data_IF_130594486174
#
_entry.id   IF_130594486174
#
_cell.length_a   1.000
_cell.length_b   1.000
_cell.length_c   1.000
_cell.angle_alpha   90.00
_cell.angle_beta   90.00
_cell.angle_gamma   90.00
#
_symmetry.space_group_name_H-M   'P 1'
#
loop_
_entity.id
_entity.type
_entity.pdbx_description
1 polymer ?
#
# COMPACT_ATOMS: atom_id res chain seq x y z
N UNK A 1 27.71 -11.94 7.07
CA UNK A 1 26.60 -11.43 7.46
C UNK A 1 25.09 -11.33 6.80
N UNK A 2 24.64 -11.73 7.01
CA UNK A 2 23.11 -12.26 6.08
C UNK A 2 22.79 -11.03 5.42
N UNK A 3 22.31 -11.52 3.86
CA UNK A 3 21.82 -10.01 3.26
C UNK A 3 20.19 -10.43 3.25
N UNK A 4 19.97 -9.14 2.65
CA UNK A 4 18.19 -8.53 2.70
C UNK A 4 18.11 -8.04 1.31
N UNK A 5 16.79 -8.11 0.92
CA UNK A 5 16.13 -7.59 0.18
C UNK A 5 14.86 -6.79 0.29
N UNK A 6 14.76 -5.66 -0.15
CA UNK A 6 13.43 -4.75 0.05
C UNK A 6 13.00 -4.55 -1.67
N UNK A 7 12.20 -5.36 -1.90
CA UNK A 7 11.10 -4.80 -2.80
C UNK A 7 10.12 -3.80 -3.09
N UNK A 8 10.52 -3.37 -4.15
CA UNK A 8 9.77 -1.70 -3.75
C UNK A 8 9.31 -0.62 -4.65
N UNK A 9 8.26 0.03 -4.99
CA UNK A 9 7.94 0.94 -5.98
C UNK A 9 7.44 2.01 -5.21
N UNK A 10 7.35 2.76 -6.64
CA UNK A 10 6.95 4.38 -5.75
C UNK A 10 8.40 5.14 -5.40
N UNK A 11 8.59 6.78 -5.70
CA UNK A 11 9.26 7.71 -5.37
C UNK A 11 9.82 7.33 -3.83
N UNK A 12 8.85 7.77 -3.10
CA UNK A 12 9.74 7.52 -1.26
C UNK A 12 9.49 6.69 -0.84
N UNK A 13 9.26 5.16 -1.43
CA UNK A 13 9.77 3.76 -0.72
C UNK A 13 11.04 3.88 -0.96
N UNK A 14 11.93 4.20 -2.30
CA UNK A 14 13.24 4.30 -2.79
C UNK A 14 13.82 5.34 -2.25
N UNK A 15 13.57 6.64 -1.66
CA UNK A 15 13.88 7.68 -1.08
C UNK A 15 14.18 6.76 0.53
N UNK A 16 13.07 6.27 1.06
CA UNK A 16 13.11 5.73 2.30
C UNK A 16 14.73 4.22 2.44
N UNK A 17 14.15 3.69 1.21
CA UNK A 17 15.70 2.76 1.06
C UNK A 17 16.96 3.33 0.98
N UNK A 18 16.96 4.56 0.49
CA UNK A 18 18.14 5.50 0.50
C UNK A 18 18.66 5.71 1.91
N UNK A 19 17.96 6.50 2.71
CA UNK A 19 18.12 6.91 3.87
C UNK A 19 18.31 5.83 4.95
N UNK A 20 17.32 4.90 5.16
CA UNK A 20 17.63 3.39 6.36
C UNK A 20 18.84 2.87 5.61
N UNK A 21 19.02 2.80 4.43
CA UNK A 21 19.72 1.41 4.36
C UNK A 21 20.86 1.44 3.59
N UNK A 22 20.62 2.58 2.54
CA UNK A 22 21.56 2.79 0.95
C UNK A 22 22.93 2.79 1.05
N UNK A 23 23.67 2.93 2.63
CA UNK A 23 24.88 2.99 2.94
C UNK A 23 25.51 1.53 3.61
N UNK A 24 24.42 0.77 3.56
CA UNK A 24 24.62 -0.94 4.02
C UNK A 24 24.65 -1.67 2.96
N UNK A 25 25.56 -2.51 2.51
CA UNK A 25 25.27 -3.25 1.52
C UNK A 25 25.15 -4.85 1.80
N UNK A 26 24.65 -5.02 2.79
CA UNK A 26 23.56 -5.98 3.30
C UNK A 26 22.51 -5.78 2.87
N UNK A 27 21.79 -4.53 1.92
CA UNK A 27 20.31 -4.32 1.59
C UNK A 27 20.61 -4.22 0.12
N UNK A 28 20.14 -5.11 -0.68
CA UNK A 28 19.72 -4.69 -1.89
C UNK A 28 18.06 -4.24 -2.35
N UNK A 29 18.45 -3.53 -2.90
CA UNK A 29 16.95 -3.06 -3.53
C UNK A 29 16.46 -3.57 -5.15
N UNK A 30 15.48 -3.65 -4.85
CA UNK A 30 14.58 -4.30 -6.35
C UNK A 30 13.47 -3.41 -6.74
N UNK A 31 12.96 -3.01 -7.53
CA UNK A 31 12.13 -1.61 -7.91
C UNK A 31 11.25 -1.75 -9.32
N UNK A 32 11.85 -2.99 -9.81
CA UNK A 32 11.13 -3.01 -11.23
C UNK A 32 10.41 -4.83 -11.04
N UNK A 33 9.78 -5.34 -11.66
CA UNK A 33 9.38 -6.85 -11.60
C UNK A 33 9.82 -7.48 -12.17
N UNK A 34 10.55 -7.03 -12.82
CA UNK A 34 11.73 -7.99 -14.22
C UNK A 34 13.09 -7.93 -13.70
N UNK A 35 13.20 -7.30 -12.42
CA UNK A 35 14.75 -7.85 -11.68
C UNK A 35 14.41 -8.84 -10.27
N UNK A 36 13.14 -8.97 -10.26
CA UNK A 36 12.97 -9.82 -8.86
C UNK A 36 12.86 -11.60 -9.59
N UNK A 37 13.57 -12.17 -9.80
CA UNK A 37 13.93 -13.14 -10.72
C UNK A 37 14.97 -14.39 -9.64
N UNK A 38 14.76 -15.38 -9.77
CA UNK A 38 15.02 -16.43 -8.69
C UNK A 38 16.62 -16.36 -8.92
N UNK A 39 16.90 -16.27 -10.45
CA UNK A 39 18.60 -16.25 -10.67
C UNK A 39 18.96 -15.25 -9.47
N UNK A 40 18.67 -13.81 -9.33
CA UNK A 40 19.20 -13.03 -8.80
C UNK A 40 18.97 -12.88 -7.22
N UNK A 41 18.04 -13.64 -6.70
CA UNK A 41 17.82 -14.06 -5.44
C UNK A 41 18.67 -15.28 -5.25
N UNK A 42 18.89 -16.37 -5.76
CA UNK A 42 20.18 -16.69 -5.59
C UNK A 42 21.37 -16.41 -5.80
N UNK A 43 21.70 -15.54 -6.37
CA UNK A 43 23.03 -14.64 -6.28
C UNK A 43 23.13 -14.12 -5.07
N UNK A 44 22.26 -13.26 -4.57
CA UNK A 44 22.08 -12.47 -3.41
C UNK A 44 22.02 -13.53 -2.04
N UNK A 45 21.68 -14.37 -2.08
CA UNK A 45 20.52 -15.56 -0.70
C UNK A 45 20.01 -14.63 0.07
N UNK A 46 19.52 -14.31 -0.04
CA UNK A 46 18.49 -13.26 1.22
C UNK A 46 17.97 -14.28 2.50
N UNK A 47 18.16 -13.77 3.60
CA UNK A 47 17.39 -14.31 4.61
C UNK A 47 16.00 -13.53 4.62
N UNK A 48 15.91 -12.49 4.34
CA UNK A 48 14.27 -12.62 4.07
C UNK A 48 14.55 -11.28 3.01
N UNK A 49 12.90 -11.03 2.30
CA UNK A 49 12.60 -10.48 1.44
C UNK A 49 11.57 -10.11 1.55
N UNK A 50 11.50 -8.08 1.89
CA UNK A 50 10.72 -7.58 2.60
C UNK A 50 9.74 -6.89 1.47
N UNK A 51 8.38 -6.46 1.50
CA UNK A 51 7.73 -6.36 0.14
C UNK A 51 6.96 -5.03 0.85
N UNK A 52 7.40 -3.81 1.49
CA UNK A 52 6.61 -2.74 1.87
C UNK A 52 5.77 -2.28 1.08
N UNK A 53 5.94 -2.04 -0.01
CA UNK A 53 4.90 -1.30 -1.61
C UNK A 53 5.25 -2.57 -2.52
N UNK A 54 4.36 -3.60 -3.39
CA UNK A 54 4.66 -4.15 -4.37
C UNK A 54 3.10 -4.36 -4.85
N UNK A 55 3.35 -3.83 -6.64
CA UNK A 55 1.83 -3.97 -7.12
C UNK A 55 1.60 -5.37 -8.06
N UNK A 56 2.64 -6.14 -7.86
CA UNK A 56 2.70 -7.77 -8.94
C UNK A 56 2.74 -8.73 -8.40
N UNK A 57 2.08 -10.02 -8.56
CA UNK A 57 2.07 -11.00 -8.13
C UNK A 57 3.47 -11.83 -7.80
N UNK A 58 3.80 -12.12 -6.55
CA UNK A 58 5.07 -12.19 -6.69
C UNK A 58 4.92 -14.13 -6.51
N UNK A 59 6.13 -14.61 -7.92
CA UNK A 59 6.08 -15.94 -8.55
C UNK A 59 6.16 -16.95 -7.32
N UNK A 60 5.20 -17.88 -7.31
CA UNK A 60 5.25 -18.81 -6.20
C UNK A 60 6.61 -19.47 -5.85
N UNK A 61 7.14 -19.91 -6.56
CA UNK A 61 8.93 -20.54 -6.32
C UNK A 61 9.35 -19.02 -6.01
N UNK A 62 9.38 -17.86 -5.71
CA UNK A 62 9.73 -17.22 -5.09
C UNK A 62 9.69 -16.97 -3.53
N UNK A 63 8.23 -17.27 -3.53
CA UNK A 63 7.37 -17.13 -2.45
C UNK A 63 8.29 -18.71 -1.12
N UNK A 64 7.77 -19.74 -2.15
CA UNK A 64 8.45 -21.05 -1.62
C UNK A 64 9.56 -21.06 -1.02
N UNK A 65 10.94 -20.60 -2.28
CA UNK A 65 12.11 -20.98 -1.61
C UNK A 65 12.68 -20.01 -1.05
N UNK A 66 12.49 -18.53 -0.42
CA UNK A 66 12.78 -17.61 0.08
C UNK A 66 11.59 -16.74 1.40
N UNK A 67 11.59 -16.59 2.51
CA UNK A 67 11.25 -16.03 3.40
C UNK A 67 11.18 -14.66 2.39
N UNK A 68 9.47 -14.56 2.11
CA UNK A 68 8.99 -13.33 1.84
C UNK A 68 7.84 -12.67 2.78
N UNK A 69 8.20 -11.52 3.09
CA UNK A 69 7.83 -10.99 4.17
C UNK A 69 7.02 -9.98 3.73
N UNK A 70 5.60 -9.58 3.59
CA UNK A 70 4.80 -8.63 3.11
C UNK A 70 4.10 -7.68 4.48
N UNK A 71 3.93 -6.34 3.86
CA UNK A 71 3.49 -4.98 4.50
C UNK A 71 1.93 -4.54 4.54
N UNK A 72 0.89 -5.49 4.77
CA UNK A 72 -0.30 -5.50 4.53
C UNK A 72 -1.26 -4.67 5.40
N UNK A 73 -2.09 -3.22 4.84
CA UNK A 73 -2.10 -2.37 5.73
C UNK A 73 -3.61 -2.95 6.36
N UNK A 74 -4.00 -3.64 6.49
CA UNK A 74 -5.48 -4.19 7.48
C UNK A 74 -5.44 -5.28 8.91
N UNK A 75 -5.89 -5.22 9.26
CA UNK A 75 -6.25 -6.12 10.97
C UNK A 75 -6.01 -7.57 10.31
N UNK A 76 -5.81 -7.90 9.73
CA UNK A 76 -5.85 -9.45 9.10
C UNK A 76 -5.84 -10.52 10.31
N UNK A 77 -6.96 -11.01 10.10
CA UNK A 77 -7.69 -11.36 8.95
C UNK A 77 -8.49 -10.57 8.03
N UNK A 78 -9.29 -9.45 8.93
CA UNK A 78 -9.98 -8.68 8.32
C UNK A 78 -9.70 -7.68 6.82
N UNK A 79 -10.12 -7.33 5.90
CA UNK A 79 -9.61 -7.12 4.85
C UNK A 79 -8.07 -7.52 3.97
N UNK A 80 -8.35 -8.79 3.95
CA UNK A 80 -7.33 -9.34 2.87
C UNK A 80 -8.12 -8.92 1.42
N UNK A 81 -6.50 -8.64 0.79
CA UNK A 81 -7.03 -8.75 -0.20
C UNK A 81 -6.52 -6.96 -0.89
N UNK A 82 -6.73 -6.60 -2.44
CA UNK A 82 -6.55 -5.16 -2.88
C UNK A 82 -6.92 -4.56 -2.29
N UNK A 83 -6.73 -3.20 -3.34
CA UNK A 83 -6.87 -1.97 -2.59
C UNK A 83 -7.32 -1.94 -1.27
N UNK A 84 -6.38 -1.75 -0.18
CA UNK A 84 -6.48 -2.02 1.25
C UNK A 84 -6.75 -0.38 1.64
N UNK A 85 -6.50 0.33 1.71
CA UNK A 85 -6.21 2.32 2.01
C UNK A 85 -7.83 2.31 1.62
N UNK A 86 -7.91 2.43 0.22
CA UNK A 86 -9.55 2.64 -0.51
C UNK A 86 -10.85 1.83 0.18
N UNK A 87 -10.73 0.82 0.46
CA UNK A 87 -11.49 -0.14 1.12
C UNK A 87 -11.67 0.30 2.52
N UNK A 88 -10.56 0.15 3.24
CA UNK A 88 -11.19 1.23 4.59
C UNK A 88 -11.63 2.31 4.97
N UNK A 89 -10.92 3.37 3.70
CA UNK A 89 -11.66 4.50 3.89
C UNK A 89 -13.21 4.52 3.86
N UNK A 90 -13.87 3.91 2.23
CA UNK A 90 -15.16 3.82 1.80
C UNK A 90 -15.60 3.01 3.56
N UNK A 91 -15.02 2.12 4.24
CA UNK A 91 -15.88 1.53 5.41
C UNK A 91 -15.70 2.35 6.38
N UNK A 92 -14.83 3.82 6.53
CA UNK A 92 -15.32 4.92 7.29
C UNK A 92 -14.13 4.68 8.50
N UNK A 93 -12.99 3.89 8.30
CA UNK A 93 -11.87 3.52 9.20
C UNK A 93 -11.15 5.11 9.24
N UNK A 94 -10.85 5.67 10.52
CA UNK A 94 -10.17 6.56 10.72
C UNK A 94 -8.71 6.11 10.92
N UNK A 95 -8.17 4.74 11.65
CA UNK A 95 -7.12 4.17 11.82
C UNK A 95 -7.25 2.70 11.32
N UNK A 96 -6.22 1.68 11.28
CA UNK A 96 -6.34 0.45 10.86
C UNK A 96 -5.21 -0.47 11.33
N UNK A 97 -4.92 -1.25 11.23
CA UNK A 97 -3.08 -2.44 11.64
C UNK A 97 -2.26 -2.23 9.80
N UNK A 98 -0.99 -2.24 10.17
CA UNK A 98 -0.35 -2.22 9.42
C UNK A 98 0.51 -3.99 9.90
N UNK A 99 -0.20 -5.06 9.36
CA UNK A 99 -0.12 -6.68 9.60
C UNK A 99 1.09 -6.93 8.94
N UNK A 100 2.42 -6.98 9.09
CA UNK A 100 3.94 -7.77 8.53
C UNK A 100 3.61 -9.39 9.12
N UNK A 101 3.38 -10.19 7.41
CA UNK A 101 3.31 -11.04 7.40
C UNK A 101 3.85 -12.13 6.58
N UNK A 102 4.29 -13.38 6.81
CA UNK A 102 5.11 -14.28 6.01
C UNK A 102 3.76 -14.56 4.86
N UNK A 103 4.78 -14.01 3.53
CA UNK A 103 3.95 -14.81 2.28
C UNK A 103 3.74 -16.05 2.29
N UNK A 104 2.63 -16.18 1.89
CA UNK A 104 2.20 -17.56 1.12
C UNK A 104 1.54 -18.00 -0.45
N UNK A 105 1.57 -19.01 -0.91
CA UNK A 105 0.93 -19.03 -2.35
C UNK A 105 -0.49 -18.19 -2.66
N UNK A 106 -1.24 -18.12 -1.01
CA UNK A 106 -2.78 -17.62 -0.91
C UNK A 106 -2.47 -15.82 -0.17
N UNK A 107 -2.98 -15.43 -1.27
CA UNK A 107 -3.05 -13.85 -1.11
C UNK A 107 -3.52 -13.63 0.43
N UNK A 108 -2.68 -12.51 1.01
CA UNK A 108 -2.65 -12.19 2.74
C UNK A 108 -3.06 -13.07 3.69
N UNK A 109 -2.96 -14.59 3.48
CA UNK A 109 -3.71 -15.22 4.58
C UNK A 109 -2.40 -15.95 5.65
N UNK A 110 -1.28 -15.70 5.07
CA UNK A 110 -0.02 -15.82 6.16
C UNK A 110 0.35 -15.86 7.20
N UNK A 111 0.82 -16.09 8.28
CA UNK A 111 0.77 -16.12 10.04
C UNK A 111 1.64 -14.69 9.92
N UNK A 112 1.35 -14.30 11.35
CA UNK A 112 1.51 -12.76 11.69
C UNK A 112 2.74 -12.29 11.97
N UNK A 113 4.10 -12.00 11.40
CA UNK A 113 5.07 -11.88 12.92
C UNK A 113 4.24 -10.63 13.63
N UNK A 114 4.05 -9.62 13.30
CA UNK A 114 3.42 -8.56 14.30
C UNK A 114 2.49 -7.63 13.78
N UNK A 115 1.60 -6.92 14.70
CA UNK A 115 0.59 -5.73 13.77
C UNK A 115 0.85 -4.49 14.71
N UNK A 116 1.10 -3.38 13.86
CA UNK A 116 1.32 -1.94 14.25
C UNK A 116 0.37 -0.77 13.93
N UNK A 117 -0.31 -0.51 15.02
CA UNK A 117 -1.66 0.28 14.66
C UNK A 117 -1.22 1.75 13.70
N UNK A 118 -1.72 2.24 12.39
CA UNK A 118 -1.32 3.22 12.07
C UNK A 118 -2.99 3.94 11.78
N UNK A 119 -2.60 5.86 11.40
CA UNK A 119 -3.18 6.03 11.21
C UNK A 119 -3.77 6.48 9.28
N UNK A 120 -5.09 6.66 9.26
CA UNK A 120 -5.71 6.92 8.23
C UNK A 120 -5.85 8.56 7.62
N UNK A 121 -5.55 9.34 8.63
CA UNK A 121 -5.75 10.33 8.35
C UNK A 121 -4.93 11.17 7.58
N UNK A 122 -5.26 12.31 6.35
CA UNK A 122 -5.05 12.87 5.10
C UNK A 122 -5.55 12.14 3.75
N UNK A 123 -4.54 12.26 2.80
CA UNK A 123 -4.96 12.64 1.42
C UNK A 123 -4.18 10.91 1.56
N UNK A 124 -3.91 10.17 0.44
CA UNK A 124 -3.77 8.79 0.07
C UNK A 124 -2.10 9.21 -0.10
N UNK A 125 -1.73 9.80 -0.56
CA UNK A 125 -0.07 10.12 -0.69
C UNK A 125 0.66 10.33 0.84
N UNK A 126 0.46 11.08 1.41
CA UNK A 126 0.29 10.81 2.64
C UNK A 126 0.23 10.21 3.68
N UNK A 127 -0.88 9.07 3.67
CA UNK A 127 -1.10 7.65 4.38
C UNK A 127 -0.21 6.85 3.80
N UNK A 128 0.16 6.84 2.66
CA UNK A 128 1.27 5.75 1.80
C UNK A 128 2.96 5.92 2.34
N UNK A 129 3.42 7.56 2.44
CA UNK A 129 4.49 7.78 3.22
C UNK A 129 4.27 7.69 4.72
N UNK A 130 3.41 7.99 5.44
CA UNK A 130 3.26 7.62 6.28
C UNK A 130 3.82 6.13 7.45
N UNK A 131 2.65 5.01 6.53
CA UNK A 131 2.92 3.35 6.26
C UNK A 131 4.28 2.63 5.83
N UNK A 132 4.56 3.56 4.44
CA UNK A 132 6.03 3.15 4.26
C UNK A 132 7.01 3.47 5.35
N UNK A 133 7.18 5.27 5.92
CA UNK A 133 8.04 5.23 7.05
C UNK A 133 8.15 4.14 8.00
N UNK A 134 6.56 3.92 8.28
CA UNK A 134 6.70 2.53 9.61
C UNK A 134 7.22 1.61 9.09
N UNK A 135 6.99 0.91 7.83
CA UNK A 135 7.78 -0.22 7.37
C UNK A 135 8.92 -0.38 7.03
N UNK A 136 9.57 0.86 7.07
CA UNK A 136 10.83 1.15 7.10
C UNK A 136 11.20 1.07 8.66
N UNK A 137 11.13 1.64 9.44
CA UNK A 137 11.51 1.10 10.85
C UNK A 137 11.09 0.05 11.27
N UNK A 138 10.31 -0.56 11.04
CA UNK A 138 9.99 -2.14 11.07
C UNK A 138 10.81 -3.24 10.41
N UNK A 139 10.78 -3.01 8.96
CA UNK A 139 12.42 -3.52 8.80
C UNK A 139 13.68 -3.73 9.57
N UNK A 140 13.78 -2.52 9.87
CA UNK A 140 15.33 -2.44 10.91
C UNK A 140 15.20 -2.95 11.72
N UNK A 141 14.14 -2.96 12.68
CA UNK A 141 14.08 -3.71 13.95
C UNK A 141 13.92 -4.97 13.93
N UNK A 142 13.32 -5.23 12.60
CA UNK A 142 13.24 -7.37 12.21
C UNK A 142 14.68 -7.75 11.72
N UNK A 143 15.44 -6.70 11.10
CA UNK A 143 16.74 -7.37 10.99
C UNK A 143 17.71 -7.45 12.25
N UNK A 144 17.14 -6.09 13.00
CA UNK A 144 18.24 -6.29 14.93
C UNK A 144 17.88 -7.60 15.45
N UNK A 145 16.80 -7.65 15.35
CA UNK A 145 16.08 -9.18 16.14
C UNK A 145 16.53 -10.58 15.36
N UNK A 146 16.56 -10.75 14.44
CA UNK A 146 17.45 -11.57 13.39
C UNK A 146 16.63 -12.54 13.41
N UNK A 147 16.02 -13.67 14.06
CA UNK A 147 15.18 -14.37 14.27
C UNK A 147 13.65 -14.26 14.68
N UNK A 148 13.10 -14.18 13.66
CA UNK A 148 11.36 -13.79 13.70
C UNK A 148 10.28 -14.82 13.83
N UNK A 149 9.72 -14.73 14.82
CA UNK A 149 8.70 -15.49 15.24
C UNK A 149 7.33 -14.98 14.76
N UNK A 150 5.95 -16.01 14.67
CA UNK A 150 5.23 -15.84 13.29
C UNK A 150 4.24 -16.81 14.54
N UNK A 151 2.73 -16.09 14.03
CA UNK A 151 1.74 -16.73 14.58
C UNK A 151 0.42 -17.15 13.49
N UNK A 152 -0.62 -18.14 13.24
CA UNK A 152 -1.59 -18.32 12.60
C UNK A 152 -2.95 -16.64 12.74
N UNK A 153 -3.02 -16.37 11.53
CA UNK A 153 -3.85 -15.42 11.94
C UNK A 153 -5.16 -15.86 12.31
N UNK A 154 -5.86 -15.54 13.37
CA UNK A 154 -7.13 -15.69 13.78
C UNK A 154 -8.45 -14.54 13.84
N UNK A 155 -9.72 -14.83 13.78
CA UNK A 155 -11.15 -14.39 13.95
C UNK A 155 -11.68 -14.64 12.62
N UNK A 156 -12.05 -13.84 12.20
CA UNK A 156 -13.73 -13.33 11.13
C UNK A 156 -12.59 -13.03 9.69
N UNK A 157 -12.57 -13.51 8.68
CA UNK A 157 -12.16 -13.56 7.64
C UNK A 157 -13.17 -12.48 7.03
N UNK A 158 -12.71 -11.18 6.46
CA UNK A 158 -13.04 -10.35 5.72
C UNK A 158 -12.68 -10.44 4.31
N UNK A 159 -13.33 -10.01 3.15
CA UNK A 159 -12.02 -10.06 1.61
C UNK A 159 -12.64 -8.21 1.37
N UNK A 160 -11.64 -8.35 0.75
CA UNK A 160 -11.70 -7.10 0.46
C UNK A 160 -11.42 -7.03 -1.12
N UNK A 161 -11.70 -5.89 -2.05
CA UNK A 161 -12.03 -6.41 -3.35
C UNK A 161 -10.63 -5.07 -4.19
N UNK A 162 -10.03 -5.65 -5.03
CA UNK A 162 -8.83 -4.24 -5.79
C UNK A 162 -9.83 -3.49 -6.58
N UNK A 163 -9.69 -2.48 -6.39
CA UNK A 163 -10.46 -1.74 -7.52
C UNK A 163 -9.99 -1.62 -9.08
N UNK A 164 -10.86 -1.44 -9.59
CA UNK A 164 -10.11 -0.41 -10.91
C UNK A 164 -10.50 0.87 -11.28
N UNK A 165 -9.54 1.32 -12.19
CA UNK A 165 -9.18 2.71 -12.41
C UNK A 165 -10.87 3.22 -12.47
N UNK A 166 -11.54 2.55 -13.39
CA UNK A 166 -13.06 2.54 -13.87
C UNK A 166 -13.80 2.97 -12.92
N UNK A 167 -13.44 2.59 -11.56
CA UNK A 167 -14.56 2.41 -10.28
C UNK A 167 -13.86 3.78 -9.49
N UNK A 168 -13.05 4.46 -9.97
CA UNK A 168 -12.70 6.30 -9.67
C UNK A 168 -13.52 7.40 -9.98
N UNK A 169 -15.05 7.22 -11.10
CA UNK A 169 -15.73 7.59 -11.33
C UNK A 169 -16.58 7.81 -9.90
N UNK A 170 -16.96 9.22 -9.58
CA UNK A 170 -17.60 9.74 -8.25
C UNK A 170 -18.83 10.25 -8.87
N UNK A 171 -19.82 9.34 -7.90
CA UNK A 171 -21.05 10.35 -8.01
C UNK A 171 -21.56 10.34 -7.04
N UNK A 172 -22.50 11.74 -7.41
CA UNK A 172 -22.51 12.86 -6.33
C UNK A 172 -23.77 11.98 -4.97
N UNK A 173 -24.90 11.12 -6.02
CA UNK A 173 -26.71 11.04 -5.85
C UNK A 173 -26.16 10.50 -4.13
N UNK A 174 -26.73 10.52 -3.81
CA UNK A 174 -27.02 9.83 -1.90
C UNK A 174 -25.77 10.10 -0.86
N UNK A 175 -24.66 10.68 -1.32
CA UNK A 175 -23.60 10.99 -1.06
C UNK A 175 -23.14 12.45 0.04
N UNK A 176 -23.13 12.22 1.32
CA UNK A 176 -22.47 13.41 2.20
C UNK A 176 -21.16 14.15 1.60
N UNK A 177 -21.25 15.32 1.86
CA UNK A 177 -19.79 16.03 2.01
C UNK A 177 -18.72 15.44 2.22
N UNK A 178 -18.48 14.61 3.53
CA UNK A 178 -18.10 13.84 3.77
C UNK A 178 -17.41 12.34 2.84
N UNK A 179 -18.34 12.17 2.71
CA UNK A 179 -18.09 10.97 1.27
C UNK A 179 -17.48 11.14 0.30
N UNK A 180 -17.87 12.40 -0.11
CA UNK A 180 -17.45 13.13 -1.49
C UNK A 180 -15.78 13.41 -1.13
N UNK A 181 -15.45 14.32 0.16
CA UNK A 181 -14.27 14.36 0.92
C UNK A 181 -13.07 13.12 0.53
N UNK A 182 -13.55 11.90 1.02
CA UNK A 182 -12.87 10.65 1.29
C UNK A 182 -12.81 9.98 0.24
N UNK A 183 -13.44 10.15 -0.75
CA UNK A 183 -13.48 9.62 -2.12
C UNK A 183 -13.09 10.09 -2.69
N UNK A 184 -12.24 11.58 -2.82
CA UNK A 184 -11.31 12.11 -3.51
C UNK A 184 -10.10 11.71 -2.64
N UNK A 185 -9.57 11.85 -1.47
CA UNK A 185 -9.00 11.93 -0.58
C UNK A 185 -8.10 10.60 -0.94
N UNK A 186 -8.87 9.66 -0.71
CA UNK A 186 -8.11 8.29 -0.84
C UNK A 186 -7.77 7.77 -2.16
N UNK A 187 -8.35 8.54 -3.37
CA UNK A 187 -7.38 8.70 -4.68
C UNK A 187 -6.24 9.35 -5.13
N UNK A 188 -6.17 10.26 -4.05
CA UNK A 188 -5.09 11.27 -4.30
C UNK A 188 -3.50 11.02 -4.08
N UNK A 189 -3.40 10.50 -4.97
CA UNK A 189 -1.62 9.52 -5.11
C UNK A 189 -1.14 9.69 -6.48
N UNK A 190 0.28 9.90 -6.52
CA UNK A 190 1.02 10.02 -7.89
C UNK A 190 0.88 8.19 -7.80
N UNK A 191 0.79 8.02 -8.99
CA UNK A 191 0.35 6.78 -10.04
C UNK A 191 -0.63 5.78 -9.78
N UNK A 192 -1.52 6.60 -9.09
CA UNK A 192 -3.10 6.22 -8.54
C UNK A 192 -4.13 6.88 -9.41
N UNK A 193 -5.22 6.37 -10.08
CA UNK A 193 -6.84 6.86 -10.68
C UNK A 193 -7.06 7.97 -9.84
N UNK A 194 -6.97 9.26 -9.68
CA UNK A 194 -7.45 10.12 -9.60
C UNK A 194 -8.81 9.94 -9.77
N UNK A 195 -9.64 10.73 -8.41
CA UNK A 195 -11.42 10.52 -8.40
C UNK A 195 -11.57 11.46 -9.75
N UNK A 196 -12.70 11.52 -10.53
CA UNK A 196 -13.34 12.09 -11.81
C UNK A 196 -14.66 12.08 -12.35
N UNK A 197 -15.18 12.87 -12.85
CA UNK A 197 -16.66 12.76 -13.47
C UNK A 197 -15.75 13.10 -14.81
N UNK A 198 -16.85 12.61 -15.64
CA UNK A 198 -17.45 12.62 -17.21
C UNK A 198 -18.59 13.57 -17.54
N UNK A 199 -18.19 14.87 -18.03
CA UNK A 199 -19.16 15.52 -18.75
C UNK A 199 -18.57 15.86 -19.90
N UNK A 200 -20.17 15.33 -21.17
CA UNK A 200 -19.86 14.67 -21.72
C UNK A 200 -18.37 14.07 -22.97
N UNK A 201 -18.10 15.08 -23.48
CA UNK A 201 -16.56 14.60 -24.02
C UNK A 201 -15.73 14.71 -22.96
N UNK A 202 -15.30 15.23 -21.96
CA UNK A 202 -14.60 16.06 -20.99
C UNK A 202 -14.60 15.07 -20.21
N UNK A 203 -13.47 14.70 -19.05
CA UNK A 203 -13.22 14.54 -17.58
C UNK A 203 -12.37 15.29 -16.77
N UNK A 204 -12.92 15.29 -15.34
CA UNK A 204 -12.87 16.28 -14.58
C UNK A 204 -11.85 15.36 -13.64
N UNK A 205 -11.01 15.70 -13.22
CA UNK A 205 -10.46 14.47 -11.97
C UNK A 205 -9.82 15.84 -10.71
N UNK A 206 -10.22 15.27 -9.70
CA UNK A 206 -9.92 15.79 -8.74
C UNK A 206 -8.53 15.81 -7.35
N UNK A 207 -8.04 16.89 -7.09
CA UNK A 207 -6.94 15.99 -5.83
C UNK A 207 -6.89 17.19 -5.05
N UNK A 208 -5.85 17.04 -4.29
CA UNK A 208 -5.32 18.31 -3.02
C UNK A 208 -6.63 19.02 -2.25
N UNK A 209 -7.73 18.14 -2.21
CA UNK A 209 -8.69 18.48 -1.60
C UNK A 209 -9.00 18.73 0.11
N UNK A 210 -9.65 19.73 0.13
CA UNK A 210 -9.86 20.03 1.94
C UNK A 210 -11.56 20.14 2.53
N UNK A 211 -12.01 20.20 3.01
CA UNK A 211 -13.50 20.29 3.62
C UNK A 211 -13.28 21.71 4.53
N UNK A 212 -14.10 22.26 4.55
CA UNK A 212 -14.70 23.00 5.04
C UNK A 212 -15.63 23.41 5.30
N UNK A 213 -15.78 22.97 7.11
CA UNK A 213 -17.07 22.37 7.82
C UNK A 213 -17.65 23.50 8.23
N UNK A 214 -17.13 24.75 8.19
CA UNK A 214 -18.17 26.39 8.44
C UNK A 214 -19.01 26.55 7.40
N UNK A 215 -18.38 25.62 5.63
CA UNK A 215 -18.79 27.07 5.01
C UNK A 215 -19.61 25.38 3.94
N UNK A 216 -19.68 24.74 4.61
CA UNK A 216 -20.02 23.22 3.70
C UNK A 216 -19.56 23.01 2.45
N UNK A 217 -18.31 23.17 2.14
CA UNK A 217 -17.64 23.38 0.90
C UNK A 217 -16.36 22.19 0.52
N UNK A 218 -16.13 21.54 -0.49
CA UNK A 218 -14.63 21.35 -0.32
C UNK A 218 -14.08 22.09 -1.64
N UNK A 219 -12.57 22.43 -1.29
CA UNK A 219 -12.04 22.86 -2.40
C UNK A 219 -10.76 22.18 -2.29
N UNK A 220 -10.33 22.78 -3.32
CA UNK A 220 -9.06 21.31 -3.74
C UNK A 220 -9.01 21.73 -5.68
N UNK A 221 -8.08 21.07 -6.29
CA UNK A 221 -7.76 21.32 -7.73
C UNK A 221 -8.69 20.76 -8.50
N UNK A 222 -8.57 20.55 -9.80
CA UNK A 222 -8.98 20.13 -10.65
C UNK A 222 -8.61 20.17 -11.83
N UNK A 223 -8.76 19.17 -13.14
CA UNK A 223 -7.98 19.37 -13.83
C UNK A 223 -8.89 19.00 -14.93
N UNK A 224 -8.76 19.47 -16.30
CA UNK A 224 -10.09 19.16 -17.47
C UNK A 224 -9.34 18.53 -18.44
N UNK A 225 -9.64 17.22 -19.17
CA UNK A 225 -9.36 16.73 -20.16
C UNK A 225 -10.20 15.87 -21.14
N UNK A 226 -9.73 15.57 -22.76
CA UNK A 226 -10.90 14.93 -23.28
C UNK A 226 -10.85 13.51 -22.80
N UNK A 227 -12.31 13.05 -22.61
CA UNK A 227 -12.10 11.53 -22.34
C UNK A 227 -11.30 10.84 -23.96
N UNK A 228 -10.60 9.58 -22.73
CA UNK A 228 -9.74 9.08 -24.03
C UNK A 228 -8.21 9.09 -23.85
N UNK A 229 -7.90 10.22 -23.71
CA UNK A 229 -6.48 10.38 -23.75
C UNK A 229 -5.64 10.00 -22.24
#
# INVERSE_FOLDING_TARGET
MSKYIIACVHEWNIQFFQEYFGANSNFVLISKPEELTIDRLDQVNPRYIFFPHWSWIVPDDIVQKFECICFHMTDLPYGRGGSPLQNLILHKKQETMLSVIKMTSVLDEGPIYMKVKVSLKGRAEEIYRNVSRVSFDLIKHMVEVGKLTHYPQSGQVVKFRRRKPSESELFFKGKSLEDVYDFIRMLDSPGYPHAFINIDNFKISFSHVSIDQKTKSINGNFKLSLRGE
#
